data_IF_349087040168
#
_entry.id   IF_349087040168
#
_cell.length_a   1.000
_cell.length_b   1.000
_cell.length_c   1.000
_cell.angle_alpha   90.00
_cell.angle_beta   90.00
_cell.angle_gamma   90.00
#
_symmetry.space_group_name_H-M   'P 1'
#
loop_
_entity.id
_entity.type
_entity.pdbx_description
1 polymer ?
#
# COMPACT_ATOMS: atom_id res chain seq x y z
N UNK A 1 -12.45 -9.94 -5.88
CA UNK A 1 -11.76 -9.31 -6.88
C UNK A 1 -11.77 -7.94 -7.40
N UNK A 2 -11.60 -7.02 -7.50
CA UNK A 2 -11.79 -5.43 -7.74
C UNK A 2 -11.02 -5.30 -8.55
N UNK A 3 -11.28 -4.58 -9.63
CA UNK A 3 -10.42 -3.97 -11.00
C UNK A 3 -10.64 -2.59 -11.53
N UNK A 4 -9.51 -1.60 -11.87
CA UNK A 4 -10.35 -0.41 -12.42
C UNK A 4 -9.17 -0.37 -13.09
N UNK A 5 -9.79 0.04 -14.28
CA UNK A 5 -9.33 0.51 -15.65
C UNK A 5 -8.89 1.93 -15.80
N UNK A 6 -7.68 2.01 -15.46
CA UNK A 6 -7.38 3.60 -15.53
C UNK A 6 -6.98 4.13 -17.00
N UNK A 7 -7.08 3.83 -18.07
CA UNK A 7 -7.19 4.14 -19.76
C UNK A 7 -8.49 4.74 -19.72
N UNK A 8 -8.98 5.14 -20.85
CA UNK A 8 -10.01 5.95 -21.62
C UNK A 8 -10.58 4.31 -22.47
N UNK A 9 -10.06 3.50 -22.72
CA UNK A 9 -10.64 2.71 -23.82
C UNK A 9 -11.24 1.68 -22.62
N UNK A 10 -12.46 0.94 -23.61
CA UNK A 10 -12.91 -0.46 -22.97
C UNK A 10 -11.92 -1.63 -22.69
N UNK A 11 -11.83 -2.15 -21.74
CA UNK A 11 -11.16 -3.57 -22.06
C UNK A 11 -12.21 -4.75 -21.51
N UNK A 12 -12.18 -5.79 -22.53
CA UNK A 12 -12.85 -6.82 -22.12
C UNK A 12 -12.23 -8.59 -21.74
N UNK A 13 -12.56 -8.81 -20.68
CA UNK A 13 -11.97 -10.06 -20.12
C UNK A 13 -12.97 -10.91 -20.75
N UNK A 14 -12.16 -12.29 -21.04
CA UNK A 14 -13.05 -13.42 -20.80
C UNK A 14 -12.67 -14.31 -19.64
N UNK A 15 -13.40 -15.41 -19.98
CA UNK A 15 -13.06 -16.43 -18.80
C UNK A 15 -11.79 -16.99 -19.14
N UNK A 16 -11.23 -17.53 -17.89
CA UNK A 16 -9.96 -17.91 -18.04
C UNK A 16 -9.03 -16.88 -18.08
N UNK A 17 -9.46 -15.71 -18.36
CA UNK A 17 -7.81 -14.46 -17.87
C UNK A 17 -7.03 -14.43 -16.82
N UNK A 18 -5.68 -14.82 -16.80
CA UNK A 18 -5.13 -14.48 -15.54
C UNK A 18 -5.08 -12.61 -14.96
N UNK A 19 -5.80 -12.13 -14.24
CA UNK A 19 -6.37 -10.66 -13.86
C UNK A 19 -5.77 -10.15 -12.71
N UNK A 20 -5.03 -10.73 -11.97
CA UNK A 20 -4.33 -10.74 -10.89
C UNK A 20 -3.43 -11.93 -10.34
N UNK A 21 -2.99 -11.36 -9.43
CA UNK A 21 -1.91 -13.02 -8.61
C UNK A 21 -2.38 -12.27 -7.05
N UNK A 22 -2.35 -13.44 -6.26
CA UNK A 22 -2.33 -13.38 -4.88
C UNK A 22 -0.72 -13.32 -4.44
N UNK A 23 -0.86 -12.74 -3.12
CA UNK A 23 0.49 -12.83 -2.36
C UNK A 23 0.10 -13.28 -1.08
N UNK A 24 0.62 -14.08 -0.50
CA UNK A 24 0.84 -14.31 0.74
C UNK A 24 1.85 -14.08 1.86
N UNK A 25 1.66 -13.70 2.84
CA UNK A 25 2.75 -12.43 3.47
C UNK A 25 2.18 -12.27 4.98
N UNK A 26 3.06 -12.52 6.17
CA UNK A 26 2.55 -12.36 7.28
C UNK A 26 2.40 -10.82 7.67
N UNK A 27 1.67 -10.87 8.36
CA UNK A 27 0.85 -9.76 9.40
C UNK A 27 0.93 -9.72 11.20
N UNK A 28 1.73 -8.46 11.71
CA UNK A 28 1.58 -9.13 12.86
C UNK A 28 0.60 -8.11 13.20
N UNK A 29 0.11 -9.02 14.83
CA UNK A 29 -1.32 -8.22 15.46
C UNK A 29 -0.81 -7.00 16.07
N UNK A 30 -1.52 -6.17 16.40
CA UNK A 30 -0.60 -5.03 17.18
C UNK A 30 -1.65 -4.34 18.11
N UNK A 31 -1.42 -3.96 19.10
CA UNK A 31 -2.11 -3.51 20.14
C UNK A 31 -1.76 -1.77 20.26
N UNK A 32 -2.54 -1.02 20.15
CA UNK A 32 -2.41 0.16 20.52
C UNK A 32 -2.33 1.11 22.03
N UNK A 33 -0.98 1.82 22.15
CA UNK A 33 -1.35 2.35 23.40
C UNK A 33 -1.01 3.69 23.41
N UNK A 34 -1.64 4.66 23.94
CA UNK A 34 -1.90 5.92 23.40
C UNK A 34 -0.69 6.80 24.68
N UNK A 35 -0.30 7.78 24.11
CA UNK A 35 0.92 8.48 24.65
C UNK A 35 0.47 9.94 24.10
N UNK A 36 1.37 11.19 25.05
CA UNK A 36 1.51 12.45 24.49
C UNK A 36 2.63 12.95 23.86
N UNK A 37 3.32 12.44 23.88
CA UNK A 37 4.60 12.20 22.32
C UNK A 37 5.37 11.12 22.82
N UNK A 38 5.77 10.95 20.91
CA UNK A 38 6.45 9.92 20.69
C UNK A 38 8.28 10.37 20.60
N UNK A 39 9.17 9.31 20.93
CA UNK A 39 10.54 9.46 20.98
C UNK A 39 10.88 10.09 19.47
N UNK A 40 11.95 10.91 19.73
CA UNK A 40 12.45 11.56 18.50
C UNK A 40 13.32 10.20 17.49
N UNK A 41 13.66 10.48 16.41
CA UNK A 41 14.63 10.00 15.14
C UNK A 41 15.08 10.88 14.07
N UNK A 42 16.18 9.97 13.61
CA UNK A 42 16.93 11.28 12.76
C UNK A 42 15.87 11.17 11.46
N UNK A 43 15.00 10.72 11.15
CA UNK A 43 13.98 10.54 10.55
C UNK A 43 13.01 11.62 10.94
N UNK A 44 13.01 11.89 11.90
CA UNK A 44 11.92 12.80 12.22
C UNK A 44 10.85 12.23 11.45
N UNK A 45 9.80 13.37 11.06
CA UNK A 45 8.62 14.20 10.10
C UNK A 45 9.06 13.69 8.70
N UNK A 46 10.20 13.36 8.12
CA UNK A 46 10.25 13.13 6.69
C UNK A 46 9.82 12.17 6.12
N UNK A 47 8.77 13.11 5.20
CA UNK A 47 7.99 11.84 4.13
C UNK A 47 8.73 12.65 2.83
N UNK A 48 7.35 11.79 0.94
CA UNK A 48 7.77 12.50 0.32
C UNK A 48 9.03 12.79 -0.24
N UNK A 49 9.40 11.53 -0.39
CA UNK A 49 10.98 11.97 -0.92
C UNK A 49 11.94 13.06 -0.31
N UNK A 50 11.73 13.62 1.13
CA UNK A 50 12.24 13.67 1.97
C UNK A 50 13.84 13.26 1.76
N UNK A 51 14.71 12.67 1.16
CA UNK A 51 15.95 12.72 1.10
C UNK A 51 16.58 12.81 -0.03
N UNK A 52 15.03 13.46 -1.08
CA UNK A 52 15.74 14.21 -2.48
C UNK A 52 15.96 13.19 -3.39
N UNK A 53 16.16 13.02 -5.13
CA UNK A 53 16.09 12.80 -5.70
C UNK A 53 17.54 11.63 -6.08
#
# INVERSE_FOLDING_TARGET
MLLVNLSREPFTLQRGDRIAQLVVAPVAPVAFWEVEVLDTTVRGEGGFGSTGR
#
